data_IF_926296674126
#
_entry.id   IF_926296674126
#
_cell.length_a   1.000
_cell.length_b   1.000
_cell.length_c   1.000
_cell.angle_alpha   90.00
_cell.angle_beta   90.00
_cell.angle_gamma   90.00
#
_symmetry.space_group_name_H-M   'P 1'
#
loop_
_entity.id
_entity.type
_entity.pdbx_description
1 polymer ?
#
# COMPACT_ATOMS: atom_id res chain seq x y z
N UNK A 1 6.36 -10.96 -8.60
CA UNK A 1 6.50 -11.15 -6.94
C UNK A 1 6.78 -9.48 -6.66
N UNK A 2 6.32 -9.10 -5.78
CA UNK A 2 6.77 -7.66 -5.89
C UNK A 2 8.15 -7.20 -5.04
N UNK A 3 8.89 -6.74 -5.88
CA UNK A 3 10.59 -6.65 -5.85
C UNK A 3 10.80 -5.11 -5.21
N UNK A 4 11.67 -5.16 -4.55
CA UNK A 4 12.13 -3.50 -4.05
C UNK A 4 11.63 -2.76 -5.56
N UNK A 5 11.03 -1.49 -5.29
CA UNK A 5 10.82 -0.89 -6.04
C UNK A 5 9.49 -0.94 -6.92
N UNK A 6 9.14 -2.36 -6.84
CA UNK A 6 7.86 -2.31 -7.99
C UNK A 6 6.92 -1.38 -7.70
N UNK A 7 6.87 -0.74 -6.45
CA UNK A 7 5.60 0.65 -6.58
C UNK A 7 5.43 1.67 -7.27
N UNK A 8 7.07 1.95 -7.59
CA UNK A 8 7.49 3.40 -8.09
C UNK A 8 6.45 3.97 -9.08
N UNK A 9 6.12 3.03 -10.46
CA UNK A 9 5.19 2.75 -11.12
C UNK A 9 3.88 3.04 -10.94
N UNK A 10 3.16 2.54 -9.99
CA UNK A 10 1.67 2.71 -9.14
C UNK A 10 1.33 4.38 -9.11
N UNK A 11 2.59 4.26 -7.66
CA UNK A 11 2.34 5.08 -6.96
C UNK A 11 2.48 6.75 -7.51
N UNK A 12 3.63 6.75 -8.53
CA UNK A 12 4.17 7.90 -9.66
C UNK A 12 2.87 7.88 -10.67
N UNK A 13 1.91 7.17 -11.03
CA UNK A 13 0.90 6.94 -12.30
C UNK A 13 2.26 7.33 -13.62
N UNK A 14 3.10 5.87 -13.57
CA UNK A 14 3.77 6.18 -14.74
C UNK A 14 4.56 4.48 -15.32
N UNK A 15 2.82 3.55 -15.21
CA UNK A 15 3.29 2.04 -16.03
C UNK A 15 3.36 1.94 -17.18
N UNK A 16 2.55 3.27 -17.68
CA UNK A 16 2.91 3.50 -19.40
C UNK A 16 4.61 3.79 -19.80
N UNK A 17 5.41 3.67 -18.80
CA UNK A 17 6.75 4.32 -19.05
C UNK A 17 7.44 3.09 -18.78
N UNK A 18 6.97 1.92 -18.26
CA UNK A 18 7.73 0.57 -18.20
C UNK A 18 7.34 -0.15 -19.00
N UNK A 19 8.85 -1.07 -19.57
CA UNK A 19 8.75 -1.96 -20.52
C UNK A 19 7.90 -3.17 -20.13
N UNK A 20 6.75 -3.41 -19.87
CA UNK A 20 6.27 -4.60 -18.76
C UNK A 20 5.15 -4.92 -19.15
N UNK A 21 4.80 -6.51 -19.12
CA UNK A 21 3.50 -6.68 -19.52
C UNK A 21 2.70 -6.67 -18.31
N UNK A 22 1.86 -5.14 -18.35
CA UNK A 22 0.96 -5.44 -17.58
C UNK A 22 -0.54 -5.85 -17.54
N UNK A 23 -1.37 -5.91 -17.03
CA UNK A 23 -2.18 -5.95 -17.54
C UNK A 23 -3.75 -5.51 -16.77
N UNK A 24 -4.98 -5.10 -16.65
CA UNK A 24 -6.14 -4.71 -16.82
C UNK A 24 -6.04 -4.57 -14.88
N UNK A 25 -5.81 -5.09 -13.83
CA UNK A 25 -5.64 -5.08 -12.76
C UNK A 25 -4.43 -4.22 -12.20
N UNK A 26 -3.65 -4.45 -13.27
CA UNK A 26 -2.11 -3.16 -12.72
C UNK A 26 -2.75 -1.61 -12.85
N UNK A 27 -3.22 -1.33 -14.68
CA UNK A 27 -3.98 -0.06 -14.65
C UNK A 27 -4.93 0.47 -13.17
N UNK A 28 -5.78 -0.62 -13.22
CA UNK A 28 -6.31 -0.35 -12.00
C UNK A 28 -5.74 0.14 -10.43
N UNK A 29 -4.84 -0.59 -10.20
CA UNK A 29 -4.28 -0.20 -8.68
C UNK A 29 -3.37 1.07 -8.99
N UNK A 30 -2.64 1.38 -10.13
CA UNK A 30 -1.81 2.47 -10.41
C UNK A 30 -3.39 3.39 -10.08
N UNK A 31 -4.46 3.46 -10.37
CA UNK A 31 -5.52 5.16 -10.34
C UNK A 31 -5.83 4.39 -8.91
N UNK A 32 -5.98 3.80 -7.94
CA UNK A 32 -6.04 3.87 -6.43
C UNK A 32 -4.54 4.07 -5.91
N UNK A 33 -3.53 3.62 -5.98
CA UNK A 33 -2.38 4.16 -5.20
C UNK A 33 -2.27 5.43 -5.71
N UNK A 34 -2.12 6.24 -6.94
CA UNK A 34 -1.82 7.40 -7.15
C UNK A 34 -2.65 8.40 -6.44
N UNK A 35 -4.13 7.96 -6.58
CA UNK A 35 -5.13 8.95 -5.50
C UNK A 35 -4.75 8.55 -4.45
N UNK A 36 -4.70 7.52 -3.50
CA UNK A 36 -4.04 7.53 -2.27
C UNK A 36 -2.89 8.93 -1.90
N UNK A 37 -1.72 8.78 -2.75
CA UNK A 37 -0.84 9.39 -2.34
C UNK A 37 -1.22 10.98 -2.48
N UNK A 38 -2.03 10.91 -3.73
CA UNK A 38 -3.00 12.78 -4.12
C UNK A 38 -3.62 13.25 -3.15
N UNK A 39 -4.22 12.25 -2.51
CA UNK A 39 -5.34 12.52 -1.07
C UNK A 39 -4.66 13.10 -0.12
N UNK A 40 -3.97 12.28 0.55
CA UNK A 40 -2.74 12.29 1.86
C UNK A 40 -2.42 13.64 1.51
N UNK A 41 -1.50 13.93 0.18
CA UNK A 41 -0.68 15.22 0.14
C UNK A 41 -1.21 16.32 0.37
N UNK A 42 -2.78 16.18 -0.35
CA UNK A 42 -3.42 17.11 -0.27
C UNK A 42 -4.41 17.33 1.40
N UNK A 43 -4.33 16.27 2.41
CA UNK A 43 -5.88 16.41 3.25
C UNK A 43 -5.09 16.12 4.36
N UNK A 44 -3.77 14.79 4.16
CA UNK A 44 -3.32 14.41 5.39
C UNK A 44 -4.34 12.73 5.33
N UNK A 45 -5.32 12.82 4.84
CA UNK A 45 -6.02 11.53 4.48
C UNK A 45 -6.51 11.27 3.29
N UNK A 46 -5.83 9.68 2.94
CA UNK A 46 -5.67 9.45 2.00
C UNK A 46 -6.78 8.75 1.46
N UNK A 47 -8.07 8.75 2.30
CA UNK A 47 -9.25 8.56 1.70
C UNK A 47 -10.33 8.98 0.85
N UNK A 48 -11.24 8.62 -0.05
CA UNK A 48 -11.71 9.83 -1.11
C UNK A 48 -12.55 8.43 -1.87
N UNK A 49 -13.75 9.61 -2.42
CA UNK A 49 -14.64 8.30 -2.98
C UNK A 49 -14.60 7.54 -3.90
N UNK A 50 -14.75 6.48 -4.06
CA UNK A 50 -14.59 5.15 -5.32
C UNK A 50 -13.47 4.33 -4.63
N UNK A 51 -12.76 4.98 -3.44
CA UNK A 51 -11.53 4.19 -3.49
C UNK A 51 -12.19 3.02 -1.72
N UNK A 52 -11.18 1.93 -1.94
CA UNK A 52 -11.28 1.32 -0.63
C UNK A 52 -10.64 2.16 0.65
N UNK A 53 -11.40 1.64 2.03
CA UNK A 53 -11.17 2.38 2.92
C UNK A 53 -9.76 2.24 3.55
N UNK A 54 -8.66 3.24 4.16
CA UNK A 54 -7.60 2.66 4.30
C UNK A 54 -8.06 2.99 6.07
N UNK A 55 -7.66 2.29 6.84
CA UNK A 55 -8.27 2.20 8.47
C UNK A 55 -7.04 3.46 8.93
N UNK A 56 -6.64 4.10 10.10
CA UNK A 56 -5.73 4.86 10.44
C UNK A 56 -5.39 3.49 11.35
N UNK A 57 -3.97 3.66 11.55
CA UNK A 57 -3.07 2.85 12.32
C UNK A 57 -2.97 2.82 13.86
N UNK A 58 -3.53 1.59 13.82
CA UNK A 58 -4.19 1.57 15.60
C UNK A 58 -2.94 0.43 15.80
N UNK A 59 -2.06 1.07 17.22
CA UNK A 59 -0.56 0.38 18.14
C UNK A 59 -1.59 -1.31 18.48
N UNK A 60 -2.94 -1.14 19.12
CA UNK A 60 -2.96 -2.15 19.78
C UNK A 60 -4.11 -3.28 18.68
N UNK A 61 -4.30 -2.39 17.84
CA UNK A 61 -4.95 -3.48 16.91
C UNK A 61 -4.86 -3.50 15.32
N UNK A 62 -3.32 -3.40 15.11
CA UNK A 62 -2.75 -2.82 13.91
C UNK A 62 -3.23 -3.30 12.32
N UNK A 63 -3.74 -2.42 11.20
CA UNK A 63 -4.18 -2.84 10.01
C UNK A 63 -3.21 -1.71 9.16
N UNK A 64 -3.26 -2.58 8.24
CA UNK A 64 -2.38 -1.80 6.88
C UNK A 64 -3.50 -1.74 5.91
N UNK A 65 -3.07 -0.99 4.57
CA UNK A 65 -3.88 -1.13 3.45
C UNK A 65 -2.81 -2.23 2.54
N UNK A 66 -3.65 -3.29 2.11
CA UNK A 66 -3.39 -4.22 1.25
C UNK A 66 -3.40 -3.54 -0.67
N UNK A 67 -1.64 -3.05 -0.78
CA UNK A 67 -2.40 -2.77 -2.28
C UNK A 67 -1.69 -4.01 -3.25
N UNK A 68 -2.37 -4.56 -4.41
CA UNK A 68 -2.39 -5.35 -5.26
C UNK A 68 -3.45 -5.69 -5.57
N UNK A 69 -3.88 -6.95 -6.36
CA UNK A 69 -5.17 -7.96 -7.15
C UNK A 69 -6.09 -6.89 -6.43
N UNK A 70 -6.33 -7.47 -5.24
CA UNK A 70 -7.76 -6.67 -4.33
C UNK A 70 -6.88 -5.70 -3.43
N UNK A 71 -7.27 -4.80 -3.45
CA UNK A 71 -7.15 -3.78 -2.03
C UNK A 71 -8.44 -3.85 -1.21
N UNK A 72 -7.71 -3.68 -0.38
CA UNK A 72 -8.30 -3.31 1.39
C UNK A 72 -7.69 -3.55 2.53
N UNK A 73 -8.22 -3.01 3.64
CA UNK A 73 -7.15 -2.81 4.54
C UNK A 73 -7.61 -4.18 4.98
N UNK A 74 -6.30 -4.66 5.70
CA UNK A 74 -5.91 -6.09 6.78
C UNK A 74 -5.36 -5.51 7.59
N UNK A 75 -5.16 -7.09 8.82
CA UNK A 75 -4.63 -7.51 9.74
C UNK A 75 -2.84 -6.90 9.00
N UNK A 76 -2.08 -5.99 9.87
CA UNK A 76 -0.98 -6.18 9.67
C UNK A 76 -0.17 -7.67 9.80
N UNK A 77 0.47 -8.20 8.50
CA UNK A 77 1.20 -9.46 8.34
C UNK A 77 2.60 -9.25 9.36
N UNK A 78 2.94 -11.01 9.29
CA UNK A 78 4.10 -11.08 10.21
C UNK A 78 4.19 -10.37 11.94
N UNK A 79 3.11 -10.01 12.87
CA UNK A 79 3.65 -9.15 13.44
C UNK A 79 4.63 -10.21 14.70
N UNK A 80 4.57 -11.20 14.51
CA UNK A 80 4.97 -12.23 15.64
C UNK A 80 6.35 -11.56 15.34
N UNK A 81 6.60 -12.08 14.24
CA UNK A 81 8.23 -12.02 13.24
C UNK A 81 8.82 -10.41 13.66
N UNK A 82 7.97 -9.48 13.84
CA UNK A 82 8.32 -8.66 14.08
C UNK A 82 8.73 -8.12 15.07
N UNK A 83 7.93 -8.51 16.25
CA UNK A 83 7.87 -8.47 18.10
C UNK A 83 9.58 -9.38 18.51
N UNK A 84 9.91 -10.20 17.67
CA UNK A 84 10.98 -10.93 17.64
C UNK A 84 11.98 -9.87 17.42
N UNK A 85 12.42 -9.85 16.23
CA UNK A 85 13.48 -8.60 15.69
C UNK A 85 13.56 -7.27 16.92
N UNK A 86 12.05 -6.88 17.43
CA UNK A 86 12.26 -5.81 18.35
C UNK A 86 12.66 -6.56 19.81
N UNK A 87 12.56 -7.76 20.23
CA UNK A 87 13.49 -8.09 21.43
C UNK A 87 14.76 -8.87 21.36
N UNK A 88 15.30 -8.71 20.29
CA UNK A 88 16.70 -9.17 20.04
C UNK A 88 17.63 -7.77 19.64
N UNK A 89 16.85 -7.32 19.22
CA UNK A 89 17.75 -5.83 19.16
C UNK A 89 17.54 -4.92 19.74
N UNK A 90 17.06 -5.02 21.03
CA UNK A 90 17.28 -4.14 22.23
C UNK A 90 18.12 -4.84 23.60
N UNK A 91 18.45 -6.02 22.87
CA UNK A 91 19.80 -6.54 24.47
C UNK A 91 20.79 -5.61 23.80
#
# INVERSE_FOLDING_TARGET
GAFHSAEFAYALHTLNKWERPFVDVDNKLEEIMSSYWVNFAKTGNPNGEGLPEWSIFDGNKPKIIKLGEEVKSAPMPFQKQLYFFTEINHQ
#
